data_IF_586548230713
#
_entry.id   IF_586548230713
#
_cell.length_a   1.000
_cell.length_b   1.000
_cell.length_c   1.000
_cell.angle_alpha   90.00
_cell.angle_beta   90.00
_cell.angle_gamma   90.00
#
_symmetry.space_group_name_H-M   'P 1'
#
loop_
_entity.id
_entity.type
_entity.pdbx_description
1 polymer ?
#
# COMPACT_ATOMS: atom_id res chain seq x y z
N UNK A 1 -46.75 55.41 18.33
CA UNK A 1 -45.32 55.41 17.95
C UNK A 1 -43.89 54.85 18.98
N UNK A 2 -43.96 54.97 20.18
CA UNK A 2 -42.85 54.66 20.81
C UNK A 2 -42.72 53.04 21.05
N UNK A 3 -44.02 52.40 20.91
CA UNK A 3 -43.91 50.92 21.66
C UNK A 3 -43.21 50.21 19.65
N UNK A 4 -43.63 50.64 18.73
CA UNK A 4 -43.08 50.05 17.41
C UNK A 4 -41.46 50.47 17.11
N UNK A 5 -40.43 50.93 17.55
CA UNK A 5 -39.23 51.48 17.16
C UNK A 5 -38.51 50.73 18.18
N UNK A 6 -39.03 50.20 19.65
CA UNK A 6 -38.44 49.75 20.61
C UNK A 6 -38.54 48.32 20.45
N UNK A 7 -39.75 47.68 19.78
CA UNK A 7 -39.72 46.24 19.16
C UNK A 7 -38.84 45.96 17.95
N UNK A 8 -38.98 47.02 16.85
CA UNK A 8 -37.87 46.72 15.52
C UNK A 8 -36.40 47.27 16.36
N UNK A 9 -35.85 48.03 17.44
CA UNK A 9 -34.53 47.95 17.79
C UNK A 9 -34.08 46.35 18.34
N UNK A 10 -35.18 46.03 19.24
CA UNK A 10 -34.63 45.01 20.03
C UNK A 10 -34.71 43.01 18.46
N UNK A 11 -35.55 43.35 17.45
CA UNK A 11 -35.18 42.52 16.82
C UNK A 11 -33.90 42.74 15.69
N UNK A 12 -33.62 43.90 15.58
CA UNK A 12 -32.34 44.29 14.68
C UNK A 12 -31.31 43.66 16.45
N UNK A 13 -31.12 43.83 17.04
CA UNK A 13 -30.21 43.56 18.28
C UNK A 13 -29.89 41.77 18.21
N UNK A 14 -31.11 41.01 18.36
CA UNK A 14 -31.20 39.48 18.36
C UNK A 14 -30.87 39.63 16.55
N UNK A 15 -31.01 39.83 15.58
CA UNK A 15 -30.67 40.12 14.37
C UNK A 15 -28.80 39.89 14.29
N UNK A 16 -28.33 41.10 14.77
CA UNK A 16 -26.86 41.32 14.68
C UNK A 16 -26.20 40.19 15.81
N UNK A 17 -26.86 39.78 16.88
CA UNK A 17 -26.12 38.70 17.96
C UNK A 17 -26.39 37.18 16.97
N UNK A 18 -27.51 36.91 16.20
CA UNK A 18 -27.20 35.62 15.47
C UNK A 18 -26.47 35.72 14.12
N UNK A 19 -26.01 36.42 13.78
CA UNK A 19 -25.37 36.83 12.96
C UNK A 19 -23.45 36.89 13.23
N UNK A 20 -23.24 37.59 14.20
CA UNK A 20 -21.71 37.67 15.33
C UNK A 20 -21.80 35.86 15.26
N UNK A 21 -22.96 34.93 16.46
CA UNK A 21 -22.56 33.96 16.81
C UNK A 21 -22.48 32.60 15.10
N UNK A 22 -23.07 33.57 14.03
CA UNK A 22 -22.60 32.78 12.86
C UNK A 22 -21.27 33.12 12.23
N UNK A 23 -20.84 34.07 12.31
CA UNK A 23 -19.87 33.82 11.97
C UNK A 23 -18.16 33.70 12.81
N UNK A 24 -18.65 33.07 14.33
CA UNK A 24 -17.65 32.65 14.58
C UNK A 24 -18.07 31.07 14.69
N UNK A 25 -18.87 30.51 13.84
CA UNK A 25 -18.96 29.37 13.14
C UNK A 25 -17.99 29.12 11.90
N UNK A 26 -17.46 30.22 11.61
CA UNK A 26 -16.15 29.79 10.34
C UNK A 26 -15.10 29.01 11.29
N UNK A 27 -15.40 27.63 10.82
CA UNK A 27 -14.47 26.60 11.68
C UNK A 27 -13.04 27.73 11.46
N UNK A 28 -12.09 27.90 12.32
CA UNK A 28 -10.65 28.44 12.20
C UNK A 28 -9.85 27.31 11.74
N UNK A 29 -9.69 28.07 10.29
CA UNK A 29 -8.99 27.98 9.33
C UNK A 29 -7.64 27.92 9.71
N UNK A 30 -7.17 27.41 10.12
CA UNK A 30 -5.56 27.77 10.43
C UNK A 30 -4.30 28.33 9.91
N UNK A 31 -4.52 29.53 10.08
CA UNK A 31 -3.73 30.80 9.33
C UNK A 31 -2.63 30.12 8.62
N UNK A 32 -1.77 29.01 9.00
CA UNK A 32 -0.63 28.69 8.65
C UNK A 32 -0.66 27.45 7.57
N UNK A 33 -1.83 27.30 6.97
CA UNK A 33 -2.04 26.08 6.08
C UNK A 33 -3.25 26.89 4.77
N UNK A 34 -2.79 28.15 5.05
CA UNK A 34 -3.86 28.97 3.98
C UNK A 34 -2.80 28.79 2.58
N UNK A 35 -2.90 28.13 1.72
CA UNK A 35 -2.38 27.94 0.60
C UNK A 35 -1.73 29.30 -0.29
N UNK A 36 -0.16 29.12 -1.11
CA UNK A 36 -0.02 30.51 -1.39
C UNK A 36 0.29 29.71 -3.19
N UNK A 37 -0.53 30.75 -3.42
CA UNK A 37 -0.42 30.65 -5.04
C UNK A 37 0.84 30.79 -6.24
N UNK A 38 1.94 31.22 -5.73
CA UNK A 38 3.50 31.53 -5.56
C UNK A 38 4.01 30.56 -5.76
N UNK A 39 3.82 29.57 -4.60
CA UNK A 39 4.74 28.58 -4.53
C UNK A 39 3.86 27.03 -4.81
N UNK A 40 4.13 26.60 -5.80
CA UNK A 40 3.46 24.90 -6.48
C UNK A 40 4.41 23.92 -5.99
N UNK A 41 3.53 23.33 -5.11
CA UNK A 41 4.42 21.65 -4.96
C UNK A 41 4.75 21.02 -5.89
N UNK A 42 6.24 20.78 -5.58
CA UNK A 42 6.40 20.34 -7.02
C UNK A 42 7.15 18.79 -6.42
N UNK A 43 6.55 17.32 -6.62
CA UNK A 43 7.14 16.40 -5.83
C UNK A 43 7.44 15.50 -7.14
N UNK A 44 8.58 14.82 -6.63
CA UNK A 44 8.95 13.47 -7.49
C UNK A 44 8.83 12.26 -6.82
N UNK A 45 9.43 11.23 -7.43
CA UNK A 45 9.55 9.43 -6.90
C UNK A 45 10.11 8.61 -7.61
N UNK A 46 9.92 7.55 -7.00
CA UNK A 46 9.95 6.18 -7.75
C UNK A 46 9.51 5.26 -7.02
N UNK A 47 8.88 4.16 -7.81
CA UNK A 47 7.95 2.94 -7.33
C UNK A 47 9.27 1.88 -8.28
N UNK A 48 8.94 0.59 -7.31
CA UNK A 48 9.13 -0.50 -7.93
C UNK A 48 8.56 -1.32 -8.54
N UNK A 49 8.44 -0.85 -10.37
CA UNK A 49 7.95 -1.05 -11.52
C UNK A 49 8.83 -2.37 -12.02
N UNK A 50 8.09 -3.22 -11.85
CA UNK A 50 8.87 -4.85 -12.51
C UNK A 50 8.53 -4.86 -14.48
N UNK A 51 9.26 -4.89 -15.04
CA UNK A 51 9.89 -4.63 -16.57
C UNK A 51 10.35 -6.28 -16.64
N UNK A 52 9.10 -7.07 -17.38
CA UNK A 52 9.27 -8.13 -18.38
C UNK A 52 10.34 -9.47 -17.93
N UNK A 53 11.36 -8.97 -16.79
CA UNK A 53 12.42 -10.41 -16.94
C UNK A 53 12.23 -11.43 -15.91
N UNK A 54 11.04 -11.83 -15.29
CA UNK A 54 10.21 -12.58 -14.61
C UNK A 54 8.93 -13.49 -14.72
N UNK A 55 8.51 -12.93 -15.26
CA UNK A 55 6.95 -13.19 -15.42
C UNK A 55 5.99 -12.41 -14.74
N UNK A 56 6.07 -11.81 -14.08
CA UNK A 56 5.36 -10.63 -13.05
C UNK A 56 5.70 -9.24 -13.40
N UNK A 57 4.36 -8.49 -13.43
CA UNK A 57 3.83 -7.42 -13.61
C UNK A 57 4.35 -6.67 -15.34
N UNK A 58 3.94 -6.56 -16.05
CA UNK A 58 4.40 -6.09 -16.90
C UNK A 58 3.51 -4.98 -17.18
N UNK A 59 4.26 -3.66 -16.67
CA UNK A 59 3.79 -2.03 -17.07
C UNK A 59 4.89 -1.75 -17.94
N UNK A 60 4.07 -1.08 -18.78
CA UNK A 60 4.82 -0.93 -20.50
C UNK A 60 5.48 0.29 -19.85
N UNK A 61 6.95 0.89 -20.20
CA UNK A 61 7.51 1.87 -20.37
C UNK A 61 6.52 2.87 -21.09
N UNK A 62 5.73 3.69 -20.01
CA UNK A 62 4.87 4.56 -20.26
C UNK A 62 3.33 4.43 -19.46
N UNK A 63 3.14 3.92 -19.04
CA UNK A 63 1.94 3.70 -18.00
C UNK A 63 2.51 4.87 -16.47
N UNK A 64 1.38 5.42 -16.64
CA UNK A 64 1.51 6.43 -15.42
C UNK A 64 1.17 5.72 -14.23
N UNK A 65 1.67 5.69 -13.70
CA UNK A 65 0.95 5.01 -12.48
C UNK A 65 0.14 6.12 -11.16
N UNK A 66 -1.31 5.44 -11.26
CA UNK A 66 -2.29 6.73 -10.26
C UNK A 66 -2.49 6.10 -8.81
N UNK A 67 -2.06 7.00 -8.34
CA UNK A 67 -2.38 6.65 -6.53
C UNK A 67 -2.92 7.88 -5.82
N UNK A 68 -3.18 7.52 -4.84
CA UNK A 68 -3.88 9.34 -3.43
C UNK A 68 -2.53 9.21 -3.07
N UNK A 69 -2.95 10.94 -3.17
CA UNK A 69 -1.89 11.79 -2.44
C UNK A 69 -2.15 12.45 -1.26
N UNK A 70 -2.09 12.02 0.16
CA UNK A 70 -2.15 13.12 1.40
C UNK A 70 -1.27 13.89 1.64
N UNK A 71 -1.43 14.83 2.24
CA UNK A 71 -0.33 16.13 3.51
C UNK A 71 -0.82 16.39 4.08
N UNK A 72 -0.02 15.84 5.60
CA UNK A 72 -0.37 16.12 6.53
C UNK A 72 0.60 17.17 7.21
N UNK A 73 0.54 18.23 8.34
CA UNK A 73 1.17 18.67 9.09
C UNK A 73 2.23 18.01 9.85
N UNK A 74 3.47 18.51 9.68
CA UNK A 74 4.55 17.73 9.82
C UNK A 74 4.95 17.29 11.65
N UNK A 75 4.25 18.35 12.07
CA UNK A 75 4.28 18.18 13.42
C UNK A 75 3.31 17.77 14.98
N UNK A 76 2.39 16.98 13.42
CA UNK A 76 1.17 16.18 14.12
C UNK A 76 1.52 14.78 14.00
N UNK A 77 1.02 14.41 15.28
CA UNK A 77 1.71 12.88 15.96
C UNK A 77 0.51 11.96 15.40
N UNK A 78 -0.59 12.76 15.25
CA UNK A 78 -2.04 12.13 15.17
C UNK A 78 -2.63 12.62 13.41
N UNK A 79 -3.51 11.58 12.46
CA UNK A 79 -4.03 11.83 11.80
C UNK A 79 -5.03 13.33 11.89
N UNK A 80 -4.85 14.23 11.20
CA UNK A 80 -5.64 15.90 11.23
C UNK A 80 -6.90 15.31 10.95
N UNK A 81 -8.30 15.80 12.10
CA UNK A 81 -9.37 15.66 11.38
C UNK A 81 -9.63 16.17 10.00
N UNK A 82 -9.11 16.64 9.52
CA UNK A 82 -9.04 17.75 7.74
C UNK A 82 -7.35 17.87 7.50
N UNK A 83 -7.12 17.10 6.78
CA UNK A 83 -5.49 16.75 6.11
C UNK A 83 -5.59 18.13 4.96
N UNK A 84 -4.57 18.50 5.05
CA UNK A 84 -3.98 19.74 4.29
C UNK A 84 -4.22 19.46 2.71
N UNK A 85 -3.55 17.85 2.16
CA UNK A 85 -4.05 17.38 1.16
C UNK A 85 -5.06 16.03 1.23
N UNK A 86 -6.73 15.65 0.78
CA UNK A 86 -7.22 14.91 1.62
C UNK A 86 -7.37 13.44 0.17
N UNK A 87 -5.98 13.00 -0.22
CA UNK A 87 -7.16 11.81 -1.44
C UNK A 87 -6.63 12.69 -2.45
N UNK A 88 -6.10 14.02 -2.86
CA UNK A 88 -5.55 13.61 -4.14
C UNK A 88 -5.45 12.95 -5.70
N UNK A 89 -5.99 13.02 -6.66
CA UNK A 89 -5.78 11.56 -7.81
C UNK A 89 -4.12 12.22 -8.08
N UNK A 90 -3.09 11.55 -7.98
CA UNK A 90 -2.20 11.79 -8.45
C UNK A 90 -1.33 10.92 -9.50
N UNK A 91 -0.54 10.92 -10.18
CA UNK A 91 0.32 9.87 -11.28
C UNK A 91 1.58 10.38 -10.95
N UNK A 92 2.51 9.08 -10.81
CA UNK A 92 3.97 8.72 -11.34
C UNK A 92 4.00 8.86 -12.68
N UNK A 93 4.88 9.53 -13.25
CA UNK A 93 5.39 9.44 -14.45
C UNK A 93 5.83 8.46 -15.11
N UNK A 94 5.76 7.71 -16.14
CA UNK A 94 6.59 6.46 -16.17
C UNK A 94 8.15 6.36 -16.59
N UNK A 95 8.87 5.56 -16.92
CA UNK A 95 10.32 5.38 -17.28
C UNK A 95 11.18 5.18 -16.31
N UNK A 96 12.69 5.24 -16.45
CA UNK A 96 13.90 5.00 -15.81
C UNK A 96 14.39 5.81 -14.75
N UNK A 97 14.59 5.32 -13.64
CA UNK A 97 15.31 6.29 -12.96
C UNK A 97 14.75 6.54 -11.65
N UNK A 98 15.38 6.69 -10.63
CA UNK A 98 15.05 7.16 -9.10
C UNK A 98 14.00 8.19 -9.01
N UNK A 99 14.15 9.17 -9.55
CA UNK A 99 13.08 10.53 -9.57
C UNK A 99 12.16 10.91 -11.01
N UNK A 100 11.21 10.30 -11.16
CA UNK A 100 9.84 10.87 -11.88
C UNK A 100 9.10 11.24 -11.29
N UNK A 101 8.51 12.46 -12.35
CA UNK A 101 7.60 13.75 -11.96
C UNK A 101 6.28 12.99 -11.25
N UNK A 102 6.09 13.89 -10.28
CA UNK A 102 4.45 13.32 -9.99
C UNK A 102 3.84 14.46 -10.23
N UNK A 103 2.32 14.11 -10.80
CA UNK A 103 1.19 15.16 -11.32
C UNK A 103 0.48 14.30 -10.49
N UNK A 104 -0.57 16.04 -9.72
CA UNK A 104 -2.39 15.70 -9.27
C UNK A 104 -2.42 16.51 -9.54
N UNK A 105 -4.19 16.39 -9.67
CA UNK A 105 -4.85 17.52 -9.72
C UNK A 105 -5.92 17.90 -8.71
N UNK A 106 -6.42 18.79 -8.07
CA UNK A 106 -6.36 19.70 -8.53
C UNK A 106 -4.68 20.04 -7.66
N UNK A 107 -4.26 20.78 -8.56
CA UNK A 107 -2.76 21.70 -7.89
C UNK A 107 -2.94 22.36 -6.62
N UNK A 108 -1.89 21.74 -5.86
CA UNK A 108 -1.92 22.26 -4.24
C UNK A 108 -0.34 22.88 -4.49
N UNK A 109 -0.40 23.76 -3.39
CA UNK A 109 0.58 25.05 -3.17
C UNK A 109 1.19 24.79 -1.43
N UNK A 110 2.59 25.27 -1.39
CA UNK A 110 2.91 25.46 0.06
C UNK A 110 1.91 26.33 1.09
N UNK A 111 1.62 26.34 2.06
CA UNK A 111 1.24 27.04 3.06
C UNK A 111 1.63 28.35 3.35
N UNK A 112 1.37 29.56 2.98
CA UNK A 112 2.05 31.07 3.48
C UNK A 112 2.77 31.12 4.68
N UNK A 113 2.43 30.12 5.65
CA UNK A 113 3.12 30.78 7.05
C UNK A 113 4.38 29.58 6.91
N UNK A 114 4.39 28.75 6.34
CA UNK A 114 6.10 28.22 5.75
C UNK A 114 5.51 26.44 6.42
N UNK A 115 4.66 26.38 7.11
CA UNK A 115 4.11 25.00 7.65
C UNK A 115 4.70 24.17 6.83
N UNK A 116 5.66 23.30 7.84
CA UNK A 116 5.97 21.92 7.12
C UNK A 116 4.95 20.64 7.18
N UNK A 117 5.07 20.34 5.88
CA UNK A 117 3.87 19.25 5.37
C UNK A 117 4.74 17.99 5.32
N UNK A 118 3.64 16.74 5.77
CA UNK A 118 4.27 15.39 5.16
C UNK A 118 3.33 14.58 4.52
N UNK A 119 3.85 14.59 3.70
CA UNK A 119 3.55 14.23 2.00
C UNK A 119 2.96 12.37 1.97
N UNK A 120 2.08 11.76 2.05
CA UNK A 120 1.97 10.68 2.36
C UNK A 120 1.40 10.00 0.70
N UNK A 121 1.83 9.01 -0.17
CA UNK A 121 1.14 8.01 -1.25
C UNK A 121 0.91 6.85 -1.39
N UNK A 122 -0.47 6.39 -1.05
CA UNK A 122 -0.71 5.27 -1.44
C UNK A 122 -1.43 4.79 -2.62
N UNK A 123 -0.72 3.26 -3.17
CA UNK A 123 -1.04 2.60 -4.52
C UNK A 123 -1.54 1.50 -4.45
N UNK A 124 -1.99 0.94 -5.28
CA UNK A 124 -1.86 -0.63 -5.56
C UNK A 124 -0.97 -0.39 -6.80
N UNK A 125 -0.42 -1.84 -7.11
CA UNK A 125 -0.08 -2.35 -8.56
C UNK A 125 -0.73 -2.50 -9.30
N UNK A 126 -2.67 -3.11 -8.82
CA UNK A 126 -3.90 -3.16 -9.99
C UNK A 126 -4.31 -2.58 -8.49
N UNK A 127 -5.58 -1.34 -9.60
CA UNK A 127 -6.60 -1.04 -8.92
C UNK A 127 -6.34 0.25 -7.91
N UNK A 128 -7.10 0.97 -7.18
CA UNK A 128 -7.04 1.79 -5.86
C UNK A 128 -7.00 1.34 -4.61
N UNK A 129 -6.49 2.39 -4.17
CA UNK A 129 -6.69 2.49 -2.70
C UNK A 129 -6.23 3.51 -1.52
N UNK A 130 -7.33 3.93 -0.60
CA UNK A 130 -7.27 5.13 0.42
C UNK A 130 -6.83 4.82 1.64
N UNK A 131 -6.03 5.89 2.20
CA UNK A 131 -6.33 5.95 3.83
C UNK A 131 -7.72 6.41 4.16
N UNK A 132 -7.91 5.98 5.07
CA UNK A 132 -9.04 6.29 6.10
C UNK A 132 -8.53 6.20 7.31
N UNK A 133 -8.30 7.51 7.96
CA UNK A 133 -7.95 8.02 9.38
C UNK A 133 -6.46 7.59 9.22
N UNK A 134 -5.36 7.64 8.51
CA UNK A 134 -3.61 7.55 8.53
C UNK A 134 -3.74 5.71 8.47
N UNK A 135 -4.83 5.27 7.96
CA UNK A 135 -4.64 3.71 7.76
C UNK A 135 -5.53 3.43 6.53
N UNK A 136 -4.13 2.21 5.78
CA UNK A 136 -4.60 1.57 4.71
C UNK A 136 -4.81 0.11 5.18
N UNK A 137 -6.02 -0.03 4.09
CA UNK A 137 -6.33 -2.01 4.22
C UNK A 137 -5.74 -2.99 3.67
N UNK A 138 -5.04 -3.86 3.94
CA UNK A 138 -4.29 -4.63 3.97
C UNK A 138 -5.29 -6.32 3.65
N UNK A 139 -5.27 -7.05 2.55
CA UNK A 139 -6.08 -8.05 2.44
C UNK A 139 -5.33 -8.94 1.56
N UNK A 140 -5.04 -10.23 2.45
CA UNK A 140 -4.36 -11.43 1.50
C UNK A 140 -5.29 -12.07 0.11
N UNK A 141 -4.40 -12.26 -0.50
CA UNK A 141 -5.14 -13.21 -1.91
C UNK A 141 -4.37 -13.45 -2.98
N UNK A 142 -5.09 -13.82 -4.05
CA UNK A 142 -4.05 -14.18 -5.38
C UNK A 142 -4.84 -12.97 -6.33
N UNK A 143 -3.09 -12.39 -7.11
CA UNK A 143 -3.93 -11.32 -7.89
C UNK A 143 -3.05 -10.40 -7.43
N UNK A 144 -2.43 -9.09 -9.00
CA UNK A 144 -1.50 -7.73 -7.91
C UNK A 144 -3.15 -6.44 -7.09
N UNK A 145 -3.82 -6.81 -7.55
CA UNK A 145 -4.48 -6.34 -6.62
C UNK A 145 -4.77 -6.10 -5.35
N UNK A 146 -3.64 -6.74 -5.15
CA UNK A 146 -3.91 -7.13 -3.53
C UNK A 146 -2.34 -6.63 -2.80
N UNK A 147 -1.50 -6.17 -3.87
CA UNK A 147 -0.63 -5.68 -3.93
C UNK A 147 -0.44 -3.77 -3.15
N UNK A 148 0.24 -3.47 -2.20
CA UNK A 148 -0.33 -2.12 -1.76
C UNK A 148 1.04 -1.62 -1.47
N UNK A 149 1.70 -0.45 -1.97
CA UNK A 149 2.56 0.46 -1.72
C UNK A 149 2.62 1.51 -1.18
N UNK A 150 3.23 1.90 -0.27
CA UNK A 150 3.30 3.26 0.71
C UNK A 150 4.54 4.10 0.34
N UNK A 151 4.62 5.05 0.17
CA UNK A 151 5.48 6.32 -0.29
C UNK A 151 6.33 6.26 1.24
N UNK A 152 7.49 6.52 1.41
CA UNK A 152 9.10 7.23 2.47
C UNK A 152 7.85 8.22 3.75
N UNK A 153 7.20 8.58 3.01
CA UNK A 153 6.58 9.91 4.26
C UNK A 153 7.30 10.82 3.81
N UNK A 154 7.80 11.75 2.60
CA UNK A 154 8.50 12.77 2.90
C UNK A 154 8.28 14.03 3.45
N UNK A 155 8.81 14.85 3.72
CA UNK A 155 8.30 15.52 4.86
C UNK A 155 9.20 17.18 4.21
N UNK A 156 8.54 18.43 3.77
CA UNK A 156 8.98 19.38 3.50
C UNK A 156 8.26 21.03 3.64
N UNK A 157 8.69 21.98 3.40
CA UNK A 157 8.10 22.95 3.27
C UNK A 157 8.11 24.22 2.16
N UNK A 158 7.88 24.95 2.33
CA UNK A 158 8.37 26.53 1.09
C UNK A 158 9.47 26.75 0.78
N UNK A 159 10.12 26.76 1.92
CA UNK A 159 11.83 26.72 1.48
C UNK A 159 12.88 25.57 0.98
N UNK A 160 11.94 24.73 1.45
CA UNK A 160 13.10 23.11 0.90
C UNK A 160 11.99 22.37 -0.16
N UNK A 161 12.06 22.36 -0.94
CA UNK A 161 11.71 22.15 -2.33
C UNK A 161 12.87 22.06 -3.39
N UNK A 162 12.83 20.70 -4.48
CA UNK A 162 11.58 19.94 -4.58
C UNK A 162 11.89 18.80 -3.70
N UNK A 163 10.82 17.75 -3.36
CA UNK A 163 10.58 16.67 -2.39
C UNK A 163 10.75 15.13 -3.77
N UNK A 164 11.40 14.37 -2.83
CA UNK A 164 11.25 13.32 -3.43
C UNK A 164 10.42 11.83 -2.19
N UNK A 165 9.56 10.83 -3.40
CA UNK A 165 8.72 9.92 -2.47
C UNK A 165 9.14 8.96 -3.18
N UNK A 166 9.74 8.17 -2.28
CA UNK A 166 9.88 6.09 -2.71
C UNK A 166 8.68 5.84 -2.46
N UNK A 167 8.01 4.90 -3.02
CA UNK A 167 7.10 3.71 -2.77
C UNK A 167 7.73 2.52 -2.45
N UNK A 168 7.27 1.89 -1.24
CA UNK A 168 8.05 0.51 -0.85
C UNK A 168 6.76 -0.06 -0.62
N UNK A 169 6.67 -1.52 -0.54
CA UNK A 169 5.46 -2.65 -0.69
C UNK A 169 5.16 -3.27 0.73
N UNK A 170 4.22 -3.10 1.13
CA UNK A 170 3.42 -3.30 2.67
C UNK A 170 3.15 -4.95 2.59
N UNK A 171 3.10 -5.73 1.69
CA UNK A 171 2.39 -6.66 1.07
C UNK A 171 3.80 -7.65 1.46
N UNK A 172 3.87 -8.80 1.32
CA UNK A 172 4.99 -10.17 0.97
C UNK A 172 4.33 -10.79 0.08
N UNK A 173 5.38 -11.50 -0.76
CA UNK A 173 4.64 -12.05 -2.06
C UNK A 173 5.00 -13.35 -2.18
N UNK A 174 3.97 -14.45 -2.28
CA UNK A 174 4.11 -15.81 -2.68
C UNK A 174 4.08 -16.59 -3.79
N UNK A 175 4.91 -16.85 -4.50
CA UNK A 175 4.89 -17.71 -5.85
C UNK A 175 4.50 -18.75 -5.29
N UNK A 176 3.59 -19.57 -5.84
CA UNK A 176 3.81 -21.26 -5.75
C UNK A 176 3.71 -21.81 -7.66
N UNK A 177 4.32 -22.64 -7.99
CA UNK A 177 4.37 -22.89 -8.97
C UNK A 177 4.66 -24.81 -8.91
N UNK A 178 4.66 -25.18 -10.10
CA UNK A 178 5.08 -26.42 -10.35
C UNK A 178 6.34 -26.95 -10.31
N UNK A 179 7.31 -27.74 -9.87
CA UNK A 179 8.58 -27.81 -10.38
C UNK A 179 8.84 -28.50 -11.58
N UNK A 180 9.84 -28.61 -12.29
CA UNK A 180 10.21 -28.74 -13.76
C UNK A 180 9.94 -30.69 -14.19
N UNK A 181 9.99 -31.34 -13.01
CA UNK A 181 9.99 -32.77 -13.45
C UNK A 181 8.43 -33.10 -12.29
N UNK A 182 7.51 -32.71 -12.62
CA UNK A 182 6.65 -32.63 -11.85
C UNK A 182 5.65 -33.82 -12.81
N UNK A 183 5.53 -35.06 -12.68
CA UNK A 183 4.90 -36.12 -13.17
C UNK A 183 3.49 -36.44 -13.09
N UNK A 184 2.56 -35.84 -12.32
CA UNK A 184 1.49 -36.04 -11.76
C UNK A 184 0.87 -34.20 -11.29
N UNK A 185 -0.50 -34.31 -11.08
CA UNK A 185 -1.50 -33.51 -10.22
C UNK A 185 -1.23 -33.28 -8.96
N UNK A 186 -1.01 -32.05 -8.46
CA UNK A 186 -0.40 -32.25 -6.97
C UNK A 186 -2.00 -30.93 -6.74
N UNK A 187 -2.47 -31.36 -5.69
CA UNK A 187 -3.51 -30.25 -4.70
C UNK A 187 -3.24 -30.28 -3.48
N UNK A 188 -3.09 -29.14 -2.95
CA UNK A 188 -2.82 -28.60 -1.30
C UNK A 188 -3.22 -27.04 -1.40
N UNK A 189 -2.81 -26.89 0.26
CA UNK A 189 -3.28 -25.49 1.07
C UNK A 189 -2.25 -25.28 1.73
N UNK A 190 -1.92 -23.66 1.32
CA UNK A 190 -1.23 -23.78 2.30
C UNK A 190 -1.81 -22.36 3.39
N UNK A 191 -0.98 -22.08 4.49
CA UNK A 191 -1.40 -21.63 5.63
C UNK A 191 -0.68 -20.32 4.92
N UNK A 192 -1.61 -18.88 4.48
CA UNK A 192 -1.53 -17.44 4.10
C UNK A 192 -1.83 -16.61 5.19
N UNK A 193 -1.98 -16.77 6.27
CA UNK A 193 -1.87 -16.16 7.56
C UNK A 193 -3.02 -15.38 8.09
N UNK A 194 -3.02 -14.19 7.76
CA UNK A 194 -4.49 -13.87 8.43
C UNK A 194 -4.97 -13.24 6.69
N UNK A 195 -6.62 -13.02 6.35
CA UNK A 195 -6.79 -12.44 5.70
C UNK A 195 -6.93 -10.82 5.50
N UNK A 196 -7.42 -10.64 6.44
CA UNK A 196 -7.12 -8.86 6.42
C UNK A 196 -6.06 -8.34 7.46
N UNK A 197 -5.61 -7.02 7.41
CA UNK A 197 -5.26 -5.93 8.56
C UNK A 197 -5.54 -4.85 8.14
N UNK A 198 -4.58 -3.92 9.37
CA UNK A 198 -4.93 -2.25 8.94
C UNK A 198 -3.47 -2.12 9.31
N UNK A 199 -2.73 -1.36 8.07
CA UNK A 199 -0.90 -0.06 8.79
C UNK A 199 -1.52 0.55 8.71
N UNK A 200 -1.27 1.55 9.79
CA UNK A 200 -1.12 2.58 10.10
C UNK A 200 -0.04 3.66 9.73
N UNK A 201 0.11 4.16 8.69
CA UNK A 201 0.89 5.36 7.80
C UNK A 201 1.99 6.06 8.87
N UNK A 202 1.28 6.37 10.16
CA UNK A 202 2.10 7.21 10.75
C UNK A 202 2.87 6.55 11.57
N UNK A 203 2.40 5.75 12.74
CA UNK A 203 2.88 4.88 13.44
C UNK A 203 4.38 3.70 12.77
N UNK A 204 3.36 3.79 11.17
CA UNK A 204 4.27 2.17 10.69
C UNK A 204 3.90 1.21 11.30
N UNK A 205 2.96 0.81 11.72
CA UNK A 205 2.43 -0.61 12.83
C UNK A 205 1.36 -1.62 11.77
N UNK A 206 1.33 -2.50 11.78
CA UNK A 206 -0.04 -3.45 11.30
C UNK A 206 -0.27 -3.87 12.32
N UNK A 207 -2.03 -3.86 12.80
CA UNK A 207 -2.49 -4.24 13.40
C UNK A 207 -4.08 -4.85 12.82
N UNK A 208 -5.12 -4.56 13.94
CA UNK A 208 -6.52 -5.38 13.39
C UNK A 208 -6.50 -7.11 12.92
N UNK A 209 -5.34 -7.79 12.78
CA UNK A 209 -5.07 -8.79 12.43
C UNK A 209 -5.95 -9.54 12.30
N UNK A 210 -6.87 -9.70 11.15
CA UNK A 210 -7.62 -11.33 11.32
C UNK A 210 -7.79 -11.65 10.01
N UNK A 211 -9.25 -13.32 10.70
CA UNK A 211 -9.53 -14.04 9.59
C UNK A 211 -8.36 -14.64 9.26
N UNK A 212 -8.55 -15.49 8.30
CA UNK A 212 -7.55 -16.83 7.96
C UNK A 212 -7.44 -16.90 6.63
N UNK A 213 -6.76 -16.84 6.08
CA UNK A 213 -5.89 -16.78 4.69
C UNK A 213 -5.72 -18.48 4.27
N UNK A 214 -6.22 -19.08 3.42
CA UNK A 214 -6.05 -20.48 3.21
C UNK A 214 -5.82 -20.06 1.71
N UNK A 215 -4.44 -20.66 0.49
CA UNK A 215 -3.97 -20.94 -0.76
C UNK A 215 -4.77 -22.13 -0.70
N UNK A 216 -5.62 -22.52 -1.83
CA UNK A 216 -5.52 -23.35 -2.39
C UNK A 216 -4.85 -23.53 -4.04
N UNK A 217 -3.83 -24.30 -3.90
CA UNK A 217 -3.00 -24.89 -5.22
C UNK A 217 -3.13 -26.25 -5.80
N UNK A 218 -3.07 -25.93 -7.09
CA UNK A 218 -3.13 -27.30 -7.98
C UNK A 218 -2.14 -27.15 -8.99
N UNK A 219 -1.09 -27.54 -9.05
CA UNK A 219 -0.27 -27.72 -10.25
C UNK A 219 -0.35 -27.62 -11.27
N UNK A 220 -1.97 -27.79 -11.97
CA UNK A 220 -2.47 -27.88 -13.22
C UNK A 220 -2.39 -26.25 -13.72
N UNK A 221 -2.65 -25.37 -12.21
CA UNK A 221 -3.01 -24.11 -12.58
C UNK A 221 -1.38 -23.07 -13.08
N UNK A 222 -0.33 -23.61 -13.51
CA UNK A 222 0.97 -23.03 -13.47
C UNK A 222 1.36 -22.49 -12.40
N UNK A 223 2.23 -21.49 -12.84
CA UNK A 223 2.93 -20.75 -11.65
C UNK A 223 1.36 -19.71 -11.16
N UNK A 224 0.87 -19.25 -9.97
CA UNK A 224 0.41 -18.44 -9.43
C UNK A 224 1.40 -17.31 -8.17
N UNK A 225 0.58 -16.50 -8.30
CA UNK A 225 1.36 -15.04 -7.30
C UNK A 225 0.24 -14.01 -6.55
N UNK A 226 0.82 -14.62 -4.71
CA UNK A 226 -0.25 -14.58 -3.79
C UNK A 226 0.23 -13.24 -2.91
N UNK A 227 -0.65 -12.38 -2.60
CA UNK A 227 0.46 -11.16 -1.81
C UNK A 227 -0.34 -11.41 0.01
N UNK A 228 0.59 -11.80 0.64
CA UNK A 228 0.07 -12.13 2.38
C UNK A 228 0.44 -10.99 3.57
N UNK A 229 -0.06 -10.88 4.15
CA UNK A 229 -0.11 -10.28 5.31
C UNK A 229 1.12 -10.59 5.56
N UNK A 230 1.69 -9.23 6.42
CA UNK A 230 3.62 -10.11 6.41
C UNK A 230 3.27 -10.49 7.84
N UNK A 231 4.11 -11.32 8.44
CA UNK A 231 4.14 -11.60 9.63
C UNK A 231 3.93 -13.79 9.32
N UNK A 232 3.48 -13.88 8.73
CA UNK A 232 2.84 -15.43 8.59
C UNK A 232 4.29 -16.33 8.44
N UNK A 233 4.06 -16.87 9.02
CA UNK A 233 5.58 -18.54 9.05
C UNK A 233 4.70 -19.60 8.67
N UNK A 234 5.49 -19.75 7.58
CA UNK A 234 5.06 -21.20 6.32
C UNK A 234 5.82 -22.22 6.49
N UNK A 235 5.85 -23.48 6.94
CA UNK A 235 6.51 -24.58 7.27
C UNK A 235 6.30 -25.92 6.80
N UNK A 236 4.84 -25.83 5.72
CA UNK A 236 4.13 -27.05 5.66
C UNK A 236 2.94 -26.50 4.83
N UNK A 237 2.61 -27.62 3.82
CA UNK A 237 1.81 -27.72 2.99
C UNK A 237 0.49 -28.85 3.57
N UNK A 238 -0.61 -28.52 3.83
CA UNK A 238 -1.54 -29.68 4.03
C UNK A 238 -2.60 -29.89 3.05
N UNK A 239 -3.19 -31.24 3.56
CA UNK A 239 -4.52 -31.41 2.84
C UNK A 239 -3.86 -31.79 1.37
N UNK A 240 -2.79 -32.66 1.53
CA UNK A 240 -2.01 -32.64 0.17
C UNK A 240 -2.38 -33.88 -0.75
N UNK A 241 -2.69 -33.71 -2.06
CA UNK A 241 -3.18 -35.27 -2.29
C UNK A 241 -2.62 -35.28 -3.95
N UNK A 242 -1.45 -36.02 -4.68
CA UNK A 242 -0.95 -36.09 -5.64
C UNK A 242 -1.39 -37.63 -6.17
N UNK A 243 -1.76 -37.00 -7.57
CA UNK A 243 -2.75 -37.55 -8.45
C UNK A 243 -4.19 -38.04 -7.59
N UNK A 244 -4.76 -39.58 -7.21
CA UNK A 244 -5.62 -40.25 -6.75
C UNK A 244 -4.94 -40.44 -4.82
N UNK A 245 -3.80 -40.01 -4.92
CA UNK A 245 -3.05 -40.69 -3.59
C UNK A 245 -3.29 -39.25 -2.42
N UNK A 246 -3.62 -39.56 -1.33
CA UNK A 246 -3.67 -38.56 -0.18
C UNK A 246 -2.55 -38.28 0.34
N UNK A 247 -1.82 -37.58 0.82
CA UNK A 247 -0.55 -37.34 0.98
C UNK A 247 -0.54 -36.82 2.41
N UNK A 248 -1.36 -36.28 3.03
CA UNK A 248 -1.72 -35.37 4.54
C UNK A 248 -1.22 -34.39 4.35
N UNK A 249 -0.19 -33.64 5.49
CA UNK A 249 0.86 -32.64 5.48
C UNK A 249 2.02 -33.13 5.40
N UNK A 250 3.10 -32.35 4.55
CA UNK A 250 3.96 -32.53 4.01
C UNK A 250 4.84 -31.15 4.24
N UNK A 251 5.92 -31.55 4.79
CA UNK A 251 6.77 -30.26 5.24
C UNK A 251 7.18 -29.79 4.21
N UNK A 252 7.66 -28.41 3.83
CA UNK A 252 8.69 -27.47 3.30
C UNK A 252 10.09 -28.00 3.42
N UNK A 253 10.78 -28.30 2.06
CA UNK A 253 12.44 -28.80 2.09
C UNK A 253 13.10 -27.67 1.42
N UNK A 254 14.37 -27.18 1.71
CA UNK A 254 15.12 -26.40 1.49
C UNK A 254 15.59 -26.88 -0.23
N UNK A 255 16.64 -26.52 -0.87
CA UNK A 255 17.01 -26.99 -2.03
C UNK A 255 17.93 -28.23 -1.51
N UNK A 256 18.24 -28.75 -0.65
CA UNK A 256 19.20 -29.87 -0.07
C UNK A 256 18.36 -30.86 0.44
N UNK A 257 16.85 -30.58 0.58
CA UNK A 257 15.84 -31.40 1.15
C UNK A 257 15.89 -31.57 2.68
N UNK A 258 16.77 -30.65 2.94
CA UNK A 258 16.36 -30.51 4.38
C UNK A 258 14.71 -29.21 5.16
N UNK A 259 14.55 -29.80 6.24
CA UNK A 259 13.43 -29.33 6.18
C UNK A 259 13.58 -27.60 6.21
N UNK A 260 12.67 -26.95 6.28
CA UNK A 260 12.65 -25.21 6.28
C UNK A 260 11.44 -24.72 6.49
N UNK A 261 11.59 -23.41 7.27
CA UNK A 261 10.09 -22.44 6.88
C UNK A 261 10.79 -21.13 6.91
N UNK A 262 9.60 -20.17 6.40
CA UNK A 262 9.67 -18.59 6.63
C UNK A 262 8.55 -17.96 6.56
N UNK A 263 9.15 -17.18 7.21
CA UNK A 263 8.41 -15.81 7.55
C UNK A 263 8.25 -14.68 6.85
N UNK A 264 7.14 -14.58 6.30
CA UNK A 264 6.73 -13.71 5.45
C UNK A 264 7.38 -11.86 5.59
N UNK A 265 7.80 -11.51 5.06
CA UNK A 265 8.02 -9.53 5.36
C UNK A 265 7.38 -9.26 4.08
N UNK A 266 7.00 -8.02 4.25
CA UNK A 266 6.94 -6.85 3.46
C UNK A 266 8.21 -6.63 2.31
N UNK A 267 7.55 -6.62 1.19
CA UNK A 267 8.34 -5.89 0.33
C UNK A 267 9.69 -7.61 0.18
N UNK A 268 9.36 -8.48 0.71
CA UNK A 268 10.12 -9.98 -0.04
C UNK A 268 9.28 -10.82 -0.54
N UNK A 269 10.01 -11.62 -1.53
CA UNK A 269 9.54 -12.36 -3.04
C UNK A 269 9.57 -13.77 -2.41
N UNK A 270 9.07 -14.71 -1.98
CA UNK A 270 9.36 -16.51 -1.75
C UNK A 270 8.75 -17.45 -2.60
N UNK A 271 9.27 -18.06 -3.17
CA UNK A 271 8.53 -19.01 -4.00
C UNK A 271 8.71 -20.64 -3.31
N UNK A 272 7.65 -21.26 -3.65
CA UNK A 272 7.52 -22.53 -3.38
C UNK A 272 6.94 -23.52 -4.81
N UNK A 273 8.21 -24.39 -4.68
CA UNK A 273 8.10 -25.58 -5.88
C UNK A 273 6.86 -26.50 -5.59
N UNK A 274 6.21 -27.22 -5.77
CA UNK A 274 5.50 -28.48 -5.97
C UNK A 274 5.87 -29.15 -7.31
N UNK A 275 6.24 -30.48 -6.48
CA UNK A 275 7.17 -31.71 -7.50
C UNK A 275 6.18 -32.91 -7.43
N UNK A 276 5.76 -33.57 -8.00
CA UNK A 276 5.60 -35.20 -7.78
C UNK A 276 6.20 -36.21 -8.24
N UNK A 277 7.22 -36.69 -7.97
CA UNK A 277 8.00 -37.75 -8.81
C UNK A 277 8.23 -39.17 -7.86
N UNK A 278 7.05 -39.87 -8.71
CA UNK A 278 7.19 -41.66 -9.07
C UNK A 278 6.47 -41.62 -7.62
N UNK A 279 5.41 -40.63 -7.23
CA UNK A 279 4.87 -40.91 -5.95
C UNK A 279 4.82 -40.41 -4.62
N UNK A 280 6.59 -39.72 -4.45
CA UNK A 280 6.47 -38.96 -3.65
C UNK A 280 6.62 -37.50 -4.07
N UNK A 281 5.67 -36.39 -2.90
CA UNK A 281 6.32 -35.44 -3.25
C UNK A 281 7.12 -34.61 -2.68
N UNK A 282 7.43 -33.72 -3.23
CA UNK A 282 8.87 -32.85 -2.98
C UNK A 282 7.90 -31.53 -2.83
N UNK A 283 8.68 -30.93 -2.00
CA UNK A 283 8.41 -29.13 -1.86
C UNK A 283 9.12 -28.39 -1.49
N UNK A 284 9.98 -27.40 -2.50
CA UNK A 284 11.41 -26.70 -2.19
C UNK A 284 10.51 -25.49 -2.44
N UNK A 285 11.19 -24.49 -0.93
CA UNK A 285 11.64 -23.52 -1.34
C UNK A 285 12.91 -22.37 -1.86
N UNK A 286 12.91 -21.70 -2.78
CA UNK A 286 14.13 -21.49 -2.91
C UNK A 286 14.02 -19.65 -2.15
N UNK A 287 14.74 -19.37 -1.90
CA UNK A 287 15.08 -17.85 -0.89
C UNK A 287 14.45 -16.83 -0.70
N UNK A 288 14.11 -16.13 -0.03
CA UNK A 288 13.49 -14.83 -0.22
C UNK A 288 14.58 -13.57 -0.68
N UNK A 289 13.41 -12.94 -1.82
CA UNK A 289 14.68 -12.33 -2.57
C UNK A 289 14.27 -10.95 -2.22
N UNK A 290 14.84 -9.95 -1.94
CA UNK A 290 14.14 -8.43 -1.56
C UNK A 290 13.75 -8.05 -3.00
N UNK A 291 12.13 -7.67 -2.73
CA UNK A 291 11.72 -7.83 -3.79
C UNK A 291 11.11 -6.29 -4.20
N UNK A 292 12.37 -5.20 -4.23
CA UNK A 292 12.77 -3.95 -4.62
C UNK A 292 12.16 -2.84 -3.61
N UNK A 293 12.69 -2.11 -2.83
CA UNK A 293 12.37 -0.88 -1.94
C UNK A 293 12.78 -0.01 -3.14
N UNK A 294 11.97 0.30 -4.17
CA UNK A 294 11.55 1.89 -5.16
C UNK A 294 13.22 1.73 -5.76
N UNK A 295 14.31 0.68 -5.75
CA UNK A 295 15.75 1.08 -6.17
C UNK A 295 15.51 0.28 -7.32
N UNK A 296 16.42 0.93 -8.65
CA UNK A 296 16.46 0.48 -9.68
C UNK A 296 17.11 -1.08 -9.96
N UNK A 297 16.71 -1.82 -10.46
CA UNK A 297 16.87 -2.98 -11.27
C UNK A 297 17.78 -3.03 -11.89
N UNK A 298 19.04 -3.02 -11.59
CA UNK A 298 20.18 -2.49 -12.15
C UNK A 298 20.79 -4.39 -13.12
N UNK A 299 19.76 -4.50 -14.43
CA UNK A 299 20.37 -5.48 -14.84
C UNK A 299 21.47 -5.56 -15.66
N UNK A 300 22.89 -5.71 -15.12
CA UNK A 300 23.70 -6.42 -15.60
C UNK A 300 23.81 -7.97 -15.64
#
# INVERSE_FOLDING_TARGET
MKRTITLLLQAAAVLLLTAACQADLLTEQDETLVPDPSAPIELSGSAPIETEASGVVTRADGDQLPFNLYAVPSNNDSWPATPYINGASAKLASGSGIARGISFSPASYWPVGGQSLKFIGVMKASGTTTLNNSSVSLTAGQGEDKDVLLSNNFTGNKSSHPGSMTFNRLMARLIVKPGADNKQVVTCKINGGNSNATYNVLTKTTSNKSGTYTISYNTDNSSQTYYLIPGTTISQLTDVTAGSTSKGTISLTNSNGANTSFTTAAGYSYTIEVTAEGVVLTVKTTGSISWGDGNDINLQ
#
